data_IF_765995612146
#
_entry.id   IF_765995612146
#
_cell.length_a   1.000
_cell.length_b   1.000
_cell.length_c   1.000
_cell.angle_alpha   90.00
_cell.angle_beta   90.00
_cell.angle_gamma   90.00
#
_symmetry.space_group_name_H-M   'P 1'
#
loop_
_entity.id
_entity.type
_entity.pdbx_description
1 polymer ?
#
# COMPACT_ATOMS: atom_id res chain seq x y z
N UNK A 1 2.41 11.17 35.89
CA UNK A 1 2.00 10.19 35.00
C UNK A 1 1.61 8.84 35.22
N UNK A 2 0.43 8.05 35.36
CA UNK A 2 0.65 7.00 35.51
C UNK A 2 0.97 5.88 34.37
N UNK A 3 1.95 5.07 34.50
CA UNK A 3 2.01 4.10 33.70
C UNK A 3 1.82 2.68 33.21
N UNK A 4 0.99 2.13 32.66
CA UNK A 4 0.63 0.60 32.44
C UNK A 4 1.35 -0.14 32.24
N UNK A 5 0.83 -1.61 32.56
CA UNK A 5 1.70 -2.57 31.66
C UNK A 5 1.03 -3.64 31.20
N UNK A 6 0.83 -4.44 30.06
CA UNK A 6 0.39 -4.99 29.16
C UNK A 6 0.94 -6.44 29.37
N UNK A 7 1.15 -7.73 29.50
CA UNK A 7 1.91 -8.58 28.73
C UNK A 7 0.89 -9.60 28.04
N UNK A 8 0.98 -9.81 26.94
CA UNK A 8 0.00 -10.46 25.75
C UNK A 8 1.27 -11.62 25.61
N UNK A 9 0.83 -13.20 26.07
CA UNK A 9 1.59 -14.11 25.36
C UNK A 9 0.86 -15.40 25.08
N UNK A 10 1.35 -15.87 23.54
CA UNK A 10 0.84 -16.80 23.09
C UNK A 10 1.07 -18.48 23.98
N UNK A 11 -0.52 -18.55 23.98
CA UNK A 11 -0.47 -19.91 25.24
C UNK A 11 -0.24 -21.33 24.23
N UNK A 12 -0.20 -21.38 22.93
CA UNK A 12 -0.34 -22.55 22.09
C UNK A 12 0.29 -22.10 20.82
N UNK A 13 1.93 -21.91 20.92
CA UNK A 13 2.69 -21.33 19.63
C UNK A 13 2.47 -22.69 18.85
N UNK A 14 2.78 -22.74 17.41
CA UNK A 14 3.39 -23.80 16.68
C UNK A 14 4.44 -24.38 17.45
N UNK A 15 4.81 -25.93 16.99
CA UNK A 15 6.31 -26.51 17.11
C UNK A 15 7.09 -25.69 16.12
N UNK A 16 8.30 -26.11 17.11
CA UNK A 16 9.77 -24.63 16.79
C UNK A 16 9.65 -23.57 16.83
N UNK A 17 8.13 -22.60 17.14
CA UNK A 17 8.30 -21.57 16.81
C UNK A 17 8.32 -20.86 17.87
N UNK A 18 8.96 -19.96 18.23
CA UNK A 18 9.61 -18.97 19.77
C UNK A 18 8.05 -18.47 19.69
N UNK A 19 7.36 -18.85 20.35
CA UNK A 19 6.12 -18.01 20.68
C UNK A 19 5.85 -16.29 20.90
N UNK A 20 4.87 -15.70 20.92
CA UNK A 20 4.95 -14.21 21.11
C UNK A 20 4.83 -13.97 22.61
N UNK A 21 5.66 -12.79 22.84
CA UNK A 21 5.21 -12.48 24.53
C UNK A 21 5.73 -10.95 24.29
N UNK A 22 5.05 -10.18 24.54
CA UNK A 22 4.83 -8.71 24.51
C UNK A 22 4.62 -8.21 25.73
N UNK A 23 5.81 -7.57 26.33
CA UNK A 23 5.39 -6.84 27.36
C UNK A 23 5.40 -4.93 27.12
N UNK A 24 3.92 -4.93 26.92
CA UNK A 24 3.71 -3.27 26.30
C UNK A 24 3.50 -2.81 27.67
N UNK A 25 4.14 -0.90 27.87
CA UNK A 25 4.42 0.04 28.16
C UNK A 25 2.87 1.10 27.73
N UNK A 26 2.15 1.84 28.51
CA UNK A 26 1.11 2.09 27.79
C UNK A 26 0.64 3.35 28.56
N UNK A 27 0.27 4.75 28.76
CA UNK A 27 -0.30 5.67 29.04
C UNK A 27 -1.85 5.63 28.63
N UNK A 28 -2.22 4.82 28.12
CA UNK A 28 -3.65 4.50 27.36
C UNK A 28 -4.39 4.15 29.00
N UNK A 29 -5.28 4.71 29.66
CA UNK A 29 -6.83 3.79 30.23
C UNK A 29 -6.56 2.71 29.80
N UNK A 30 -6.52 1.54 31.00
CA UNK A 30 -6.94 0.46 30.31
C UNK A 30 -8.27 0.22 31.93
N UNK A 31 -9.41 -0.39 31.37
CA UNK A 31 -10.21 -0.36 32.39
C UNK A 31 -11.19 -1.49 32.34
N UNK A 32 -10.53 -2.22 31.16
CA UNK A 32 -11.46 -3.65 30.85
C UNK A 32 -11.00 -4.64 29.92
N UNK A 33 -11.23 -5.93 29.64
CA UNK A 33 -10.58 -6.50 28.75
C UNK A 33 -10.55 -5.69 27.14
N UNK A 34 -11.30 -5.41 26.63
CA UNK A 34 -11.44 -3.98 25.55
C UNK A 34 -10.81 -3.09 25.42
N UNK A 35 -10.13 -2.50 26.03
CA UNK A 35 -9.33 -1.58 26.27
C UNK A 35 -8.09 -2.12 26.16
N UNK A 36 -7.29 -3.33 27.07
CA UNK A 36 -6.67 -4.19 26.75
C UNK A 36 -6.07 -4.41 25.21
N UNK A 37 -7.58 -5.57 24.69
CA UNK A 37 -7.53 -5.59 23.60
C UNK A 37 -6.86 -4.98 22.44
N UNK A 38 -7.26 -3.47 22.76
CA UNK A 38 -7.11 -2.22 21.81
C UNK A 38 -5.94 -1.98 21.57
N UNK A 39 -5.03 -1.93 22.57
CA UNK A 39 -3.89 -1.88 23.03
C UNK A 39 -2.82 -2.54 22.16
N UNK A 40 -3.13 -3.85 22.66
CA UNK A 40 -2.25 -5.53 21.64
C UNK A 40 -2.40 -4.65 20.47
N UNK A 41 -4.12 -4.42 19.63
CA UNK A 41 -4.18 -4.77 18.37
C UNK A 41 -3.25 -3.06 17.94
N UNK A 42 -3.39 -2.34 18.78
CA UNK A 42 -2.65 -1.08 18.14
C UNK A 42 -1.03 -1.31 17.80
N UNK A 43 -1.10 -1.97 18.53
CA UNK A 43 0.85 -2.43 18.83
C UNK A 43 0.94 -3.45 17.77
N UNK A 44 0.15 -4.27 16.90
CA UNK A 44 0.67 -4.92 15.65
C UNK A 44 0.63 -4.03 14.54
N UNK A 45 -0.12 -2.94 14.65
CA UNK A 45 0.08 -1.77 13.37
C UNK A 45 1.86 -1.30 13.48
N UNK A 46 2.33 -1.97 14.27
CA UNK A 46 3.77 -1.14 14.28
C UNK A 46 5.01 -1.46 13.44
N UNK A 47 4.16 -2.96 12.71
CA UNK A 47 5.41 -2.98 11.44
C UNK A 47 4.74 -2.62 10.32
N UNK A 48 3.60 -1.64 10.54
CA UNK A 48 3.71 -0.31 8.94
C UNK A 48 4.63 0.05 8.98
N UNK A 49 5.20 0.87 10.04
CA UNK A 49 6.67 1.42 9.34
C UNK A 49 7.68 0.66 9.00
N UNK A 50 8.51 -0.20 9.07
CA UNK A 50 8.72 -0.99 8.57
C UNK A 50 8.33 -1.35 6.86
N UNK A 51 7.19 -1.57 6.74
CA UNK A 51 6.66 -1.58 5.29
C UNK A 51 7.00 -0.54 4.78
N UNK A 52 7.03 0.84 5.34
CA UNK A 52 7.19 2.20 4.84
C UNK A 52 8.61 2.17 4.51
N UNK A 53 9.50 1.76 5.34
CA UNK A 53 11.04 1.66 5.05
C UNK A 53 11.28 0.74 3.91
N UNK A 54 10.61 -0.26 3.69
CA UNK A 54 10.90 -1.10 2.85
C UNK A 54 10.60 -0.37 1.05
N UNK A 55 9.20 0.33 1.17
CA UNK A 55 8.79 1.21 -0.24
C UNK A 55 9.54 2.24 -0.49
N UNK A 56 10.14 2.80 0.77
CA UNK A 56 11.43 4.15 0.14
C UNK A 56 12.47 3.37 0.13
N UNK A 57 13.32 2.72 0.45
CA UNK A 57 14.37 2.04 0.30
C UNK A 57 14.58 1.28 -1.18
N UNK A 58 13.73 0.29 -0.77
CA UNK A 58 13.65 -0.95 -2.21
C UNK A 58 13.33 -0.67 -3.23
N UNK A 59 11.47 -0.12 -2.93
CA UNK A 59 10.58 0.58 -3.43
C UNK A 59 11.20 1.80 -4.35
N UNK A 60 11.50 2.87 -4.02
CA UNK A 60 11.69 4.15 -4.74
C UNK A 60 12.89 4.30 -4.99
N UNK A 61 14.15 3.13 -4.10
CA UNK A 61 14.92 3.52 -4.70
C UNK A 61 16.20 4.50 -4.21
N UNK A 62 15.37 5.12 -3.16
CA UNK A 62 16.32 6.50 -2.60
C UNK A 62 17.51 6.45 -2.43
N UNK A 63 17.57 5.14 -1.83
CA UNK A 63 19.82 4.59 -1.87
C UNK A 63 20.14 4.51 -2.62
N UNK A 64 20.07 4.30 -3.95
CA UNK A 64 20.63 4.23 -5.57
C UNK A 64 20.74 5.63 -5.70
N UNK A 65 20.33 6.73 -5.59
CA UNK A 65 20.20 8.23 -5.77
C UNK A 65 21.80 8.85 -5.59
N UNK A 66 22.11 9.03 -6.72
CA UNK A 66 23.57 9.65 -6.73
C UNK A 66 24.01 11.64 -6.72
N UNK A 67 22.82 11.70 -5.24
CA UNK A 67 22.99 13.12 -5.11
C UNK A 67 23.98 13.64 -4.05
N UNK A 68 25.06 14.97 -5.16
CA UNK A 68 26.40 15.42 -4.71
C UNK A 68 26.12 15.92 -3.21
N UNK A 69 25.08 16.79 -3.12
CA UNK A 69 25.33 17.39 -1.59
C UNK A 69 23.66 17.03 -0.90
N UNK A 70 24.12 17.35 0.58
CA UNK A 70 23.45 16.76 1.71
C UNK A 70 21.52 17.41 1.31
N UNK A 71 21.53 18.63 1.42
CA UNK A 71 20.13 19.75 0.38
C UNK A 71 19.37 18.71 -0.21
N UNK A 72 20.43 18.45 -1.61
CA UNK A 72 19.57 18.00 -2.34
C UNK A 72 18.88 16.31 -2.43
N UNK A 73 19.53 15.42 -1.31
CA UNK A 73 19.23 14.26 -0.65
C UNK A 73 17.99 14.89 -0.18
N UNK A 74 18.00 15.63 1.22
CA UNK A 74 16.43 15.91 1.64
C UNK A 74 15.82 16.53 1.32
N UNK A 75 15.99 16.82 0.00
CA UNK A 75 14.70 17.29 -0.59
C UNK A 75 14.13 16.16 -1.71
N UNK A 76 15.30 15.14 -1.76
CA UNK A 76 14.68 13.69 -2.62
C UNK A 76 13.75 13.06 -1.28
N UNK A 77 14.44 12.83 -0.33
CA UNK A 77 13.71 12.26 0.73
C UNK A 77 12.42 12.70 0.90
N UNK A 78 12.12 13.90 1.35
CA UNK A 78 11.13 14.09 1.14
C UNK A 78 10.00 14.14 -0.37
N UNK A 79 10.42 14.07 -1.43
CA UNK A 79 9.45 14.23 -2.25
C UNK A 79 9.28 11.91 -2.16
N UNK A 80 9.59 11.32 -1.85
CA UNK A 80 9.90 10.26 -2.03
C UNK A 80 9.24 9.60 -0.88
N UNK A 81 9.26 10.64 0.70
CA UNK A 81 8.57 10.28 1.79
C UNK A 81 6.70 10.11 1.26
N UNK A 82 6.60 11.19 0.43
CA UNK A 82 5.14 11.50 0.10
C UNK A 82 4.86 10.33 -0.88
N UNK A 83 5.44 9.78 -1.81
CA UNK A 83 4.67 9.03 -2.72
C UNK A 83 5.60 7.72 -1.77
N UNK A 84 6.25 7.28 -0.93
CA UNK A 84 6.01 5.97 -0.80
C UNK A 84 4.69 5.73 0.31
N UNK A 85 4.01 7.26 1.25
CA UNK A 85 3.16 6.93 1.87
C UNK A 85 1.87 6.96 0.87
N UNK A 86 1.87 7.26 0.27
CA UNK A 86 0.44 6.88 -1.02
C UNK A 86 0.95 5.84 -1.62
N UNK A 87 1.65 5.26 -2.08
CA UNK A 87 1.60 3.78 -2.52
C UNK A 87 1.29 2.75 -1.12
N UNK A 88 1.70 3.03 -0.02
CA UNK A 88 0.76 2.69 1.34
C UNK A 88 -0.41 2.69 1.47
N UNK A 89 -0.84 3.80 1.11
CA UNK A 89 -1.86 4.36 1.33
C UNK A 89 -3.29 3.43 0.47
N UNK A 90 -2.88 3.45 -0.77
CA UNK A 90 -3.66 3.01 -1.90
C UNK A 90 -4.15 1.73 -1.43
N UNK A 91 -2.82 0.86 -1.14
CA UNK A 91 -2.44 -0.67 -0.74
C UNK A 91 -3.71 -1.02 0.18
N UNK A 92 -3.47 -0.16 1.35
CA UNK A 92 -4.48 -0.35 2.19
C UNK A 92 -5.71 -0.21 2.13
N UNK A 93 -5.92 1.05 1.51
CA UNK A 93 -7.04 1.57 1.34
C UNK A 93 -8.12 0.96 0.37
N UNK A 94 -7.69 -0.21 -0.90
CA UNK A 94 -7.99 -0.65 -1.61
C UNK A 94 -8.91 -2.34 -0.32
N UNK A 95 -8.07 -2.21 0.59
CA UNK A 95 -8.58 -3.66 1.55
C UNK A 95 -9.37 -2.98 2.44
N UNK A 96 -8.95 -1.99 3.04
CA UNK A 96 -10.20 -1.90 3.98
C UNK A 96 -11.09 -0.98 3.18
N UNK A 97 -11.67 -0.42 2.03
CA UNK A 97 -12.19 0.20 1.42
C UNK A 97 -12.75 -0.45 -0.20
N UNK A 98 -12.84 -1.85 -0.13
CA UNK A 98 -12.57 -2.44 -1.59
C UNK A 98 -13.30 -2.06 -2.71
N UNK A 99 -15.02 -1.73 -2.21
CA UNK A 99 -16.07 -1.78 -3.07
C UNK A 99 -15.97 0.02 -3.60
N UNK A 100 -15.44 1.08 -2.91
CA UNK A 100 -15.40 2.17 -3.53
C UNK A 100 -14.79 2.42 -4.79
N UNK A 101 -15.50 3.34 -5.60
CA UNK A 101 -15.38 3.72 -6.81
C UNK A 101 -13.25 4.34 -7.15
N UNK A 102 -12.63 3.60 -8.09
CA UNK A 102 -10.93 3.65 -8.38
C UNK A 102 -11.29 5.37 -8.65
N UNK A 103 -11.66 6.03 -9.00
CA UNK A 103 -11.92 7.45 -9.47
C UNK A 103 -11.96 8.60 -8.49
N UNK A 104 -11.80 8.10 -6.86
CA UNK A 104 -11.34 8.66 -5.97
C UNK A 104 -10.11 8.83 -6.17
N UNK A 105 -9.13 7.81 -6.68
CA UNK A 105 -7.93 8.20 -6.37
C UNK A 105 -7.27 8.12 -7.76
N UNK A 106 -7.60 7.66 -8.66
CA UNK A 106 -7.95 7.87 -10.23
C UNK A 106 -8.08 8.42 -11.26
N UNK A 107 -7.26 9.49 -12.16
CA UNK A 107 -7.98 10.46 -12.73
C UNK A 107 -8.46 9.32 -13.95
N UNK A 108 -9.84 9.98 -14.60
CA UNK A 108 -10.01 9.11 -15.44
C UNK A 108 -8.94 8.57 -16.68
N UNK A 109 -8.59 9.56 -17.06
CA UNK A 109 -7.47 8.44 -18.14
C UNK A 109 -6.89 7.56 -17.45
N UNK A 110 -6.34 7.80 -16.49
CA UNK A 110 -5.40 6.37 -15.67
C UNK A 110 -5.92 5.20 -15.25
N UNK A 111 -7.94 5.26 -14.53
CA UNK A 111 -8.41 4.01 -14.79
C UNK A 111 -9.20 3.68 -16.03
N UNK A 112 -9.58 4.79 -16.94
CA UNK A 112 -9.94 3.72 -18.21
C UNK A 112 -8.90 3.23 -19.15
N UNK A 113 -7.54 4.27 -19.15
CA UNK A 113 -5.95 3.17 -19.82
C UNK A 113 -6.07 1.89 -19.39
N UNK A 114 -6.18 2.02 -18.06
CA UNK A 114 -5.57 0.93 -16.90
C UNK A 114 -7.05 -0.63 -17.98
N UNK A 115 -8.21 0.04 -17.73
CA UNK A 115 -9.19 -1.57 -18.25
C UNK A 115 -8.97 -1.42 -19.40
N UNK A 116 -8.69 -0.38 -20.38
CA UNK A 116 -8.53 -0.43 -21.61
C UNK A 116 -7.23 -1.80 -21.99
N UNK A 117 -6.06 -1.58 -21.47
CA UNK A 117 -4.86 -2.55 -21.59
C UNK A 117 -5.21 -3.65 -20.80
N UNK A 118 -5.97 -3.83 -19.34
CA UNK A 118 -5.94 -5.03 -18.75
C UNK A 118 -7.03 -6.04 -19.76
N UNK A 119 -8.12 -5.40 -19.96
CA UNK A 119 -9.04 -6.14 -21.05
C UNK A 119 -8.66 -6.74 -22.19
N UNK A 120 -7.75 -5.68 -23.08
CA UNK A 120 -7.62 -5.28 -24.35
C UNK A 120 -8.20 -5.18 -25.55
N UNK A 121 -8.89 -4.16 -24.35
CA UNK A 121 -10.13 -3.37 -25.31
C UNK A 121 -10.05 -1.81 -25.13
N UNK A 122 -9.94 -1.50 -26.42
CA UNK A 122 -10.39 0.34 -26.67
C UNK A 122 -11.23 0.68 -26.45
N UNK A 123 -12.57 -0.26 -25.71
CA UNK A 123 -13.57 0.94 -24.93
C UNK A 123 -13.57 0.71 -23.40
N UNK A 124 -13.21 1.56 -22.92
CA UNK A 124 -13.25 1.54 -21.23
C UNK A 124 -14.65 1.13 -20.66
N UNK A 125 -14.93 0.80 -19.67
CA UNK A 125 -16.22 0.63 -19.26
C UNK A 125 -16.85 1.73 -18.99
N UNK A 126 -18.30 2.51 -19.10
CA UNK A 126 -18.66 3.77 -18.74
C UNK A 126 -18.52 3.91 -17.53
N UNK A 127 -18.23 2.79 -16.51
CA UNK A 127 -18.15 3.56 -15.12
C UNK A 127 -17.24 2.73 -14.94
N UNK A 128 -16.11 3.70 -13.52
CA UNK A 128 -15.17 3.03 -12.66
C UNK A 128 -15.27 1.82 -12.03
N UNK A 129 -14.62 1.07 -12.23
CA UNK A 129 -14.40 -0.16 -11.19
C UNK A 129 -14.39 -0.10 -10.06
N UNK A 130 -14.18 -1.08 -8.81
CA UNK A 130 -13.82 -0.76 -7.93
C UNK A 130 -12.59 -0.54 -7.33
N UNK A 131 -11.80 0.39 -6.53
CA UNK A 131 -10.56 0.15 -5.80
C UNK A 131 -10.07 -1.01 -6.09
N UNK A 132 -10.79 -2.45 -5.26
CA UNK A 132 -9.95 -3.27 -5.14
C UNK A 132 -9.85 -4.35 -6.57
N UNK A 133 -10.43 -3.75 -7.51
CA UNK A 133 -10.52 -4.04 -8.76
C UNK A 133 -9.10 -3.28 -9.46
N UNK A 134 -9.03 -1.98 -9.51
CA UNK A 134 -8.10 -1.08 -9.91
C UNK A 134 -7.00 -1.35 -9.49
N UNK A 135 -6.91 -1.48 -8.31
CA UNK A 135 -5.52 -1.97 -7.66
C UNK A 135 -5.07 -3.59 -7.95
N UNK A 136 -5.81 -4.49 -8.34
CA UNK A 136 -5.29 -5.23 -8.80
C UNK A 136 -4.82 -5.65 -10.16
N UNK A 137 -5.56 -4.44 -10.78
CA UNK A 137 -5.09 -4.51 -12.53
C UNK A 137 -3.64 -3.39 -12.35
N UNK A 138 -3.80 -2.81 -11.51
CA UNK A 138 -2.25 -2.35 -11.60
C UNK A 138 -1.39 -3.02 -11.13
N UNK A 139 -1.57 -4.04 -10.41
CA UNK A 139 -0.57 -5.50 -9.54
C UNK A 139 -0.57 -6.33 -11.14
N UNK A 140 -1.61 -6.14 -11.48
CA UNK A 140 -1.54 -7.33 -12.93
C UNK A 140 -0.06 -6.60 -13.97
N UNK A 141 -0.01 -5.23 -14.16
CA UNK A 141 1.00 -4.68 -14.85
C UNK A 141 2.15 -4.76 -14.23
N UNK A 142 2.18 -5.11 -12.69
CA UNK A 142 3.44 -5.19 -12.19
C UNK A 142 3.63 -6.50 -12.20
N UNK A 143 3.30 -7.75 -12.69
CA UNK A 143 3.46 -8.96 -12.74
C UNK A 143 2.99 -9.62 -11.56
N UNK A 144 1.54 -9.37 -10.74
CA UNK A 144 0.73 -9.99 -9.97
C UNK A 144 -0.47 -11.18 -11.07
N UNK A 145 -0.15 -12.41 -11.17
CA UNK A 145 -0.91 -13.45 -11.66
C UNK A 145 -2.03 -13.33 -11.23
N UNK A 146 -2.68 -13.16 -10.46
CA UNK A 146 -4.15 -12.74 -9.77
C UNK A 146 -4.79 -14.48 -10.16
N UNK A 147 -3.92 -15.18 -9.51
CA UNK A 147 -5.24 -16.51 -9.48
C UNK A 147 -5.93 -16.74 -8.29
N UNK A 148 -6.87 -17.62 -8.08
CA UNK A 148 -8.11 -17.98 -7.28
C UNK A 148 -7.44 -17.76 -5.91
N UNK A 149 -6.40 -18.46 -5.58
CA UNK A 149 -5.79 -18.40 -4.23
C UNK A 149 -4.18 -17.71 -4.34
N UNK A 150 -4.12 -16.94 -4.39
CA UNK A 150 -2.91 -15.57 -4.72
C UNK A 150 -2.99 -14.62 -3.77
N UNK A 151 -4.44 -14.37 -3.29
CA UNK A 151 -4.55 -13.54 -2.23
C UNK A 151 -4.69 -12.28 -2.05
N UNK A 152 -4.09 -11.14 -1.79
CA UNK A 152 -4.00 -9.71 -2.09
C UNK A 152 -2.48 -9.26 -3.18
N UNK A 153 -2.38 -8.44 -3.64
CA UNK A 153 -1.20 -8.14 -3.89
C UNK A 153 -0.02 -7.13 -3.15
N UNK A 154 0.95 -7.53 -3.28
CA UNK A 154 1.93 -7.14 -2.44
C UNK A 154 2.57 -5.46 -2.83
N UNK A 155 3.49 -4.92 -2.33
CA UNK A 155 3.52 -3.66 -2.43
C UNK A 155 4.86 -3.17 -3.43
N UNK A 156 4.90 -4.34 -3.59
CA UNK A 156 5.92 -4.59 -4.88
C UNK A 156 5.70 -4.68 -6.54
N UNK A 157 4.70 -5.14 -6.44
CA UNK A 157 3.52 -5.35 -7.98
C UNK A 157 3.13 -4.24 -7.78
N UNK A 158 1.91 -3.68 -7.13
CA UNK A 158 1.20 -2.13 -7.13
C UNK A 158 2.10 -1.66 -7.58
N UNK A 159 3.69 -1.27 -7.10
CA UNK A 159 4.38 0.07 -7.72
C UNK A 159 4.73 -0.39 -8.59
N UNK A 160 5.18 -1.34 -9.24
CA UNK A 160 5.76 -2.19 -10.55
C UNK A 160 4.62 -1.68 -11.79
N UNK A 161 3.54 -1.74 -10.82
CA UNK A 161 2.59 -1.59 -11.84
C UNK A 161 1.68 -0.03 -12.00
N UNK A 162 1.91 0.61 -11.02
CA UNK A 162 1.43 2.17 -11.16
C UNK A 162 2.45 2.37 -12.36
N UNK A 163 3.55 2.60 -11.94
CA UNK A 163 4.96 2.91 -12.82
C UNK A 163 4.92 2.76 -14.30
N UNK A 164 4.10 1.48 -14.86
CA UNK A 164 3.61 1.39 -15.97
C UNK A 164 2.23 1.64 -16.52
N UNK A 165 1.72 1.72 -15.48
CA UNK A 165 0.53 2.48 -15.74
C UNK A 165 0.34 4.18 -15.90
N UNK A 166 1.18 4.77 -15.78
CA UNK A 166 1.57 6.25 -15.49
C UNK A 166 2.11 6.66 -17.46
N UNK A 167 3.19 5.54 -17.99
CA UNK A 167 3.68 5.66 -19.03
C UNK A 167 2.12 5.19 -20.07
N UNK A 168 1.47 4.71 -19.84
CA UNK A 168 0.10 4.19 -20.47
C UNK A 168 -0.69 5.23 -20.44
N UNK A 169 -0.99 5.83 -19.58
CA UNK A 169 -2.26 7.04 -19.18
C UNK A 169 -1.57 8.11 -19.58
N UNK A 170 -0.48 8.63 -19.94
CA UNK A 170 0.03 9.84 -20.70
C UNK A 170 -0.05 8.99 -22.19
N UNK A 171 0.47 7.90 -22.55
CA UNK A 171 -0.37 7.58 -24.35
C UNK A 171 -1.25 7.87 -23.93
N UNK A 172 -2.57 7.35 -23.52
CA UNK A 172 -3.60 7.63 -23.68
C UNK A 172 -4.42 8.68 -24.14
N UNK A 173 -3.66 9.73 -22.69
CA UNK A 173 -3.94 11.31 -23.25
C UNK A 173 -3.91 11.59 -24.50
N UNK A 174 -2.50 11.48 -25.03
CA UNK A 174 -2.41 12.04 -26.52
C UNK A 174 -3.10 11.52 -27.54
N UNK A 175 -3.46 10.35 -27.24
CA UNK A 175 -4.58 9.70 -28.40
C UNK A 175 -5.92 10.33 -28.41
N UNK A 176 -6.02 10.06 -27.19
CA UNK A 176 -7.96 11.05 -26.61
C UNK A 176 -7.94 12.33 -27.05
N UNK A 177 -7.04 13.17 -26.75
CA UNK A 177 -6.78 14.29 -27.37
C UNK A 177 -7.00 15.03 -28.79
N UNK A 178 -6.75 14.20 -29.51
CA UNK A 178 -6.78 14.08 -30.85
C UNK A 178 -8.21 13.75 -31.55
N UNK A 179 -9.48 13.21 -30.66
CA UNK A 179 -10.42 12.91 -31.15
C UNK A 179 -11.44 14.08 -30.27
#
# INVERSE_FOLDING_TARGET
MQLQVILASEENPPADVKAINWLLLTTQQINDFDSTARCVECYTYRWLIERYHYVLKSGCGIEKLQLETAKRIHMALATYSIITWRLLWLTYQSRFNPSIPCDVVLETHEWQSLCATINKNPLPPPQPPSLKQAVRMIAKLGGFLCRKSDGEPGLKTIWRGLRRLHDIAQTWKLIKSKT
#
